data_IF_222513550433
#
_entry.id   IF_222513550433
#
_cell.length_a   1.000
_cell.length_b   1.000
_cell.length_c   1.000
_cell.angle_alpha   90.00
_cell.angle_beta   90.00
_cell.angle_gamma   90.00
#
_symmetry.space_group_name_H-M   'P 1'
#
loop_
_entity.id
_entity.type
_entity.pdbx_description
1 polymer ?
#
# COMPACT_ATOMS: atom_id res chain seq x y z
N UNK A 1 30.66 -51.80 -14.94
CA UNK A 1 29.76 -52.38 -15.72
C UNK A 1 29.31 -51.47 -16.90
N UNK A 2 29.71 -50.42 -17.58
CA UNK A 2 29.76 -50.55 -19.00
C UNK A 2 28.10 -50.66 -19.85
N UNK A 3 28.48 -49.43 -20.51
CA UNK A 3 27.81 -49.50 -22.55
C UNK A 3 26.12 -49.33 -22.41
N UNK A 4 25.21 -48.55 -23.30
CA UNK A 4 25.63 -48.32 -24.38
C UNK A 4 24.93 -46.98 -25.05
N UNK A 5 25.76 -46.13 -25.34
CA UNK A 5 25.53 -45.14 -26.32
C UNK A 5 24.66 -45.85 -27.68
N UNK A 6 23.79 -44.89 -28.34
CA UNK A 6 22.82 -44.86 -29.30
C UNK A 6 22.68 -43.72 -30.00
N UNK A 7 23.43 -43.32 -30.67
CA UNK A 7 23.43 -42.38 -31.72
C UNK A 7 22.49 -42.41 -32.69
N UNK A 8 21.29 -41.28 -32.56
CA UNK A 8 20.30 -41.23 -34.18
C UNK A 8 20.55 -40.20 -34.92
N UNK A 9 21.38 -40.26 -35.65
CA UNK A 9 21.16 -39.45 -36.89
C UNK A 9 19.90 -39.39 -37.80
N UNK A 10 18.64 -37.94 -37.97
CA UNK A 10 17.99 -38.26 -38.76
C UNK A 10 18.18 -37.12 -40.24
N UNK A 11 18.25 -37.31 -40.94
CA UNK A 11 18.62 -36.40 -42.57
C UNK A 11 17.64 -35.67 -42.58
N UNK A 12 17.47 -34.18 -43.49
CA UNK A 12 17.20 -33.10 -43.89
C UNK A 12 16.59 -33.57 -44.82
N UNK A 13 15.35 -33.39 -45.07
CA UNK A 13 14.37 -34.04 -46.40
C UNK A 13 13.74 -32.22 -47.02
N UNK A 14 14.89 -31.72 -47.90
CA UNK A 14 13.79 -30.31 -48.56
C UNK A 14 13.13 -30.48 -49.71
N UNK A 15 11.73 -30.00 -49.00
CA UNK A 15 10.61 -30.11 -50.05
C UNK A 15 10.42 -28.64 -50.60
N UNK A 16 10.61 -28.05 -52.25
CA UNK A 16 10.35 -27.44 -52.72
C UNK A 16 9.13 -27.51 -53.03
N UNK A 17 8.35 -26.37 -52.40
CA UNK A 17 7.34 -26.23 -53.08
C UNK A 17 6.88 -25.08 -53.78
N UNK A 18 6.85 -24.95 -55.20
CA UNK A 18 6.88 -23.48 -55.82
C UNK A 18 4.96 -23.36 -55.81
N UNK A 19 4.69 -22.14 -55.19
CA UNK A 19 3.13 -21.38 -55.30
C UNK A 19 3.40 -20.10 -55.96
N UNK A 20 2.43 -19.66 -57.23
CA UNK A 20 2.21 -19.41 -58.22
C UNK A 20 1.95 -17.82 -57.41
N UNK A 21 2.27 -16.64 -57.97
CA UNK A 21 2.11 -15.59 -57.83
C UNK A 21 0.52 -15.14 -57.75
N UNK A 22 -0.66 -14.85 -56.85
CA UNK A 22 -1.68 -14.60 -57.25
C UNK A 22 -1.84 -12.58 -56.72
N UNK A 23 -1.79 -11.67 -57.63
CA UNK A 23 -1.90 -10.35 -56.96
C UNK A 23 -3.11 -9.92 -56.52
N UNK A 24 -3.21 -9.30 -54.89
CA UNK A 24 -4.53 -9.38 -54.98
C UNK A 24 -4.27 -7.66 -54.02
N UNK A 25 -5.23 -7.09 -54.71
CA UNK A 25 -5.45 -5.76 -54.62
C UNK A 25 -5.12 -5.06 -52.78
N UNK A 26 -4.82 -4.23 -52.14
CA UNK A 26 -4.35 -3.77 -50.96
C UNK A 26 -5.56 -3.39 -50.39
N UNK A 27 -5.88 -4.48 -49.51
CA UNK A 27 -7.05 -3.67 -48.45
C UNK A 27 -6.44 -2.83 -47.63
N UNK A 28 -7.01 -2.01 -46.91
CA UNK A 28 -6.66 -0.95 -46.38
C UNK A 28 -7.63 -1.08 -44.64
N UNK A 29 -6.13 -2.11 -44.14
CA UNK A 29 -7.07 -2.29 -42.55
C UNK A 29 -6.53 -0.85 -41.80
N UNK A 30 -7.45 -0.61 -41.63
CA UNK A 30 -7.64 0.42 -40.22
C UNK A 30 -7.07 -0.62 -39.22
N UNK A 31 -5.97 -0.49 -39.40
CA UNK A 31 -5.12 -0.95 -37.95
C UNK A 31 -4.72 0.06 -37.01
N UNK A 32 -5.79 0.56 -36.43
CA UNK A 32 -6.03 1.09 -34.88
C UNK A 32 -5.18 0.47 -34.15
N UNK A 33 -4.02 0.59 -33.56
CA UNK A 33 -3.14 -0.48 -32.74
C UNK A 33 -4.38 -0.96 -31.37
N UNK A 34 -3.98 -2.01 -30.45
CA UNK A 34 -4.66 -1.73 -29.66
C UNK A 34 -3.77 -0.54 -28.69
N UNK A 35 -4.95 -0.04 -27.61
CA UNK A 35 -4.25 0.59 -26.26
C UNK A 35 -3.06 -0.45 -25.68
N UNK A 36 -1.64 0.49 -26.24
CA UNK A 36 -0.80 0.04 -25.72
C UNK A 36 -0.91 -0.37 -24.04
N UNK A 37 -0.34 -1.78 -23.58
CA UNK A 37 -0.27 -1.69 -22.40
C UNK A 37 0.50 -1.11 -21.30
N UNK A 38 0.40 -0.37 -20.36
CA UNK A 38 1.78 1.01 -19.81
C UNK A 38 2.62 -0.32 -19.56
N UNK A 39 3.56 0.34 -20.10
CA UNK A 39 5.24 -0.17 -19.68
C UNK A 39 5.07 -0.71 -18.44
N UNK A 40 5.60 -2.32 -17.73
CA UNK A 40 5.66 -2.02 -16.09
C UNK A 40 6.60 -1.26 -15.57
N UNK A 41 7.16 -0.34 -15.90
CA UNK A 41 7.40 0.51 -15.06
C UNK A 41 6.70 1.63 -15.14
N UNK A 42 6.10 2.21 -16.05
CA UNK A 42 4.87 3.12 -15.58
C UNK A 42 3.61 2.36 -14.54
N UNK A 43 3.49 1.54 -14.64
CA UNK A 43 2.55 0.89 -13.63
C UNK A 43 2.75 0.94 -12.03
N UNK A 44 4.18 0.74 -11.60
CA UNK A 44 4.83 1.11 -9.97
C UNK A 44 4.81 2.51 -10.01
N UNK A 45 4.97 3.24 -11.27
CA UNK A 45 5.22 4.52 -10.88
C UNK A 45 3.88 5.27 -10.50
N UNK A 46 2.62 4.97 -10.91
CA UNK A 46 1.52 5.10 -11.06
C UNK A 46 1.19 4.63 -9.22
N UNK A 47 1.55 3.80 -9.23
CA UNK A 47 0.94 2.75 -7.46
C UNK A 47 1.75 4.00 -6.37
N UNK A 48 3.28 4.38 -6.88
CA UNK A 48 3.91 5.13 -6.30
C UNK A 48 2.99 6.97 -6.18
N UNK A 49 2.94 7.32 -7.27
CA UNK A 49 2.16 8.56 -6.84
C UNK A 49 1.20 8.56 -6.63
N UNK A 50 0.14 7.40 -6.05
CA UNK A 50 -1.19 7.20 -4.90
C UNK A 50 -0.84 7.37 -3.51
N UNK A 51 0.33 6.81 -3.29
CA UNK A 51 0.44 6.65 -1.98
C UNK A 51 1.04 8.32 -1.22
N UNK A 52 0.40 8.29 -0.25
CA UNK A 52 0.81 9.62 0.31
C UNK A 52 1.59 9.46 2.00
N UNK A 53 2.25 10.50 2.11
CA UNK A 53 2.71 10.51 3.77
C UNK A 53 2.24 11.20 4.43
N UNK A 54 1.01 10.86 5.71
CA UNK A 54 0.28 11.52 6.16
C UNK A 54 0.96 11.85 7.89
N UNK A 55 0.88 13.36 8.12
CA UNK A 55 1.58 13.78 9.15
C UNK A 55 1.06 14.88 10.23
N UNK A 56 1.65 15.25 10.80
CA UNK A 56 1.58 16.88 11.59
C UNK A 56 2.52 17.41 11.49
N UNK A 57 2.20 18.96 11.89
CA UNK A 57 3.79 19.99 11.30
C UNK A 57 3.88 20.31 12.88
N UNK A 58 4.65 20.08 13.83
CA UNK A 58 4.96 20.36 15.10
C UNK A 58 6.31 22.01 14.97
N UNK A 59 6.04 22.45 15.94
CA UNK A 59 6.71 24.07 16.64
C UNK A 59 7.68 22.86 17.43
N UNK A 60 9.12 23.10 17.16
CA UNK A 60 10.02 22.45 17.72
C UNK A 60 11.14 23.71 17.92
N UNK A 61 11.01 24.26 19.31
CA UNK A 61 11.59 25.86 19.79
C UNK A 61 11.79 27.27 18.50
N UNK A 62 10.51 27.48 17.84
CA UNK A 62 10.12 28.32 16.80
C UNK A 62 10.68 27.69 15.59
N UNK A 63 11.22 26.52 15.11
CA UNK A 63 11.22 25.53 13.70
C UNK A 63 10.17 25.03 13.40
N UNK A 64 9.44 25.33 12.57
CA UNK A 64 8.66 23.69 12.13
C UNK A 64 9.03 22.88 11.54
N UNK A 65 8.79 21.34 12.15
CA UNK A 65 8.87 20.05 11.38
C UNK A 65 8.06 19.48 11.15
N UNK A 66 8.06 18.77 10.27
CA UNK A 66 7.51 17.66 9.64
C UNK A 66 7.78 16.24 10.65
N UNK A 67 6.44 15.64 11.03
CA UNK A 67 6.71 14.20 12.02
C UNK A 67 5.51 13.31 11.49
N UNK A 68 6.04 12.20 10.78
CA UNK A 68 4.96 11.49 9.94
C UNK A 68 4.37 10.33 10.97
N UNK A 69 3.23 10.17 10.92
CA UNK A 69 2.15 9.63 11.40
C UNK A 69 1.55 7.83 10.86
N UNK A 70 1.77 8.18 9.79
CA UNK A 70 1.22 7.01 8.49
C UNK A 70 1.44 7.32 7.07
N UNK A 71 1.04 6.31 6.49
CA UNK A 71 0.82 6.58 4.82
C UNK A 71 -0.69 6.68 4.83
N UNK A 72 -0.80 6.92 3.51
CA UNK A 72 -2.33 6.64 2.65
C UNK A 72 -2.27 6.01 1.26
N UNK A 73 -3.48 5.94 0.87
CA UNK A 73 -3.51 5.93 -0.78
C UNK A 73 -4.78 6.62 -1.01
N UNK A 74 -4.51 7.25 -2.21
CA UNK A 74 -5.41 8.04 -2.64
C UNK A 74 -6.20 6.89 -3.75
N UNK A 75 -7.71 6.98 -3.44
CA UNK A 75 -8.69 6.19 -4.18
C UNK A 75 -9.52 7.50 -4.96
N UNK A 76 -9.76 7.95 -6.32
CA UNK A 76 -10.26 8.49 -7.20
C UNK A 76 -11.84 7.63 -7.15
N UNK A 77 -13.09 8.61 -7.01
CA UNK A 77 -14.28 7.99 -7.66
C UNK A 77 -14.49 8.34 -8.55
N UNK A 78 -14.41 10.16 -8.97
CA UNK A 78 -14.75 10.50 -10.51
C UNK A 78 -13.58 11.05 -10.64
N UNK A 79 -14.01 12.30 -11.57
CA UNK A 79 -13.47 13.13 -12.26
C UNK A 79 -13.35 14.54 -11.49
N UNK A 80 -14.18 14.04 -9.94
CA UNK A 80 -14.19 15.63 -9.44
C UNK A 80 -13.61 14.97 -7.87
N UNK A 81 -14.48 13.85 -7.33
CA UNK A 81 -14.35 13.39 -6.15
C UNK A 81 -12.93 12.24 -5.84
N UNK A 82 -12.41 12.38 -4.72
CA UNK A 82 -11.36 11.52 -4.38
C UNK A 82 -11.09 11.28 -3.13
N UNK A 83 -11.25 10.13 -2.39
CA UNK A 83 -10.49 10.15 -0.75
C UNK A 83 -9.23 9.86 -0.50
N UNK A 84 -8.71 10.44 0.72
CA UNK A 84 -7.79 9.59 0.86
C UNK A 84 -8.15 8.25 1.80
N UNK A 85 -7.65 7.25 1.77
CA UNK A 85 -7.81 5.71 2.63
C UNK A 85 -6.62 5.58 3.25
N UNK A 86 -6.39 5.22 4.67
CA UNK A 86 -5.99 4.94 6.16
C UNK A 86 -6.26 4.47 7.07
N UNK A 87 -5.22 3.89 7.86
CA UNK A 87 -5.59 3.44 8.95
C UNK A 87 -6.51 4.67 10.25
N UNK A 88 -7.11 4.30 10.60
CA UNK A 88 -8.23 5.03 11.64
C UNK A 88 -7.10 5.62 12.34
N UNK A 89 -6.16 4.75 12.79
CA UNK A 89 -5.70 5.50 14.04
C UNK A 89 -4.54 6.71 13.58
N UNK A 90 -4.36 6.84 12.60
CA UNK A 90 -3.56 7.54 11.99
C UNK A 90 -3.94 9.40 11.93
N UNK A 91 -5.39 9.07 12.01
CA UNK A 91 -6.28 10.38 11.96
C UNK A 91 -7.19 10.59 13.27
N UNK A 92 -7.35 9.11 13.98
CA UNK A 92 -8.21 8.87 15.50
C UNK A 92 -7.69 8.04 16.17
N UNK A 93 -6.94 8.17 17.52
CA UNK A 93 -6.59 7.43 18.20
C UNK A 93 -7.08 7.71 19.50
N UNK A 94 -7.97 7.54 20.03
CA UNK A 94 -8.61 8.38 21.67
C UNK A 94 -7.68 7.19 22.62
N UNK A 95 -7.42 6.21 22.02
CA UNK A 95 -6.69 5.34 23.22
C UNK A 95 -4.78 6.09 23.18
N UNK A 96 -4.60 6.76 22.87
CA UNK A 96 -3.33 7.40 22.62
C UNK A 96 -3.36 8.80 22.81
N UNK A 97 -4.57 9.27 22.89
CA UNK A 97 -5.09 10.77 23.31
C UNK A 97 -4.55 11.51 22.06
N UNK A 98 -4.66 10.80 20.60
CA UNK A 98 -4.62 11.32 19.51
C UNK A 98 -5.71 11.79 18.74
N UNK A 99 -6.16 13.14 18.98
CA UNK A 99 -7.51 13.56 18.24
C UNK A 99 -6.98 14.85 17.29
N UNK A 100 -6.51 14.60 16.25
CA UNK A 100 -6.12 15.78 15.58
C UNK A 100 -6.89 16.46 15.33
N UNK A 101 -7.82 17.76 14.84
CA UNK A 101 -8.63 18.44 13.90
C UNK A 101 -8.12 18.52 12.72
N UNK A 102 -6.83 18.31 12.13
CA UNK A 102 -6.51 18.52 11.09
C UNK A 102 -5.09 17.80 10.66
N UNK A 103 -4.84 17.64 9.22
CA UNK A 103 -3.57 16.92 8.80
C UNK A 103 -2.41 17.01 8.19
N UNK A 104 -1.88 16.72 7.97
CA UNK A 104 -0.86 17.34 6.23
C UNK A 104 -0.43 16.24 5.76
N UNK A 105 -0.68 16.09 4.36
CA UNK A 105 -0.87 15.30 3.55
C UNK A 105 0.56 15.70 2.03
N UNK A 106 1.58 14.67 2.78
CA UNK A 106 2.51 15.35 1.67
C UNK A 106 2.87 14.53 -0.10
N UNK A 107 2.38 15.28 -0.71
CA UNK A 107 2.13 13.93 -1.98
C UNK A 107 3.85 13.34 -2.62
N UNK A 108 3.75 12.33 -3.19
CA UNK A 108 5.57 12.08 -3.64
C UNK A 108 5.79 13.38 -4.93
N UNK A 109 7.20 13.66 -4.39
CA UNK A 109 7.84 14.83 -5.32
C UNK A 109 8.43 13.90 -6.92
N UNK A 110 8.18 14.03 -7.66
CA UNK A 110 9.16 13.82 -8.56
C UNK A 110 10.71 14.79 -8.96
N UNK A 111 10.86 15.90 -7.80
CA UNK A 111 11.69 16.70 -7.58
C UNK A 111 12.04 17.36 -6.10
N UNK A 112 12.92 16.71 -5.43
CA UNK A 112 13.29 17.53 -4.16
C UNK A 112 13.12 18.98 -4.66
N UNK A 113 11.59 19.59 -4.29
CA UNK A 113 11.70 20.84 -4.72
C UNK A 113 11.51 21.56 -2.66
N UNK A 114 12.21 22.64 -2.27
CA UNK A 114 12.59 23.16 -1.01
C UNK A 114 11.32 22.58 0.10
N UNK A 115 12.60 22.29 0.89
CA UNK A 115 11.94 21.72 2.25
C UNK A 115 11.30 22.02 3.15
N UNK A 116 10.82 23.39 2.60
CA UNK A 116 10.04 24.03 3.14
C UNK A 116 8.55 23.75 2.86
N UNK A 117 8.05 22.95 1.98
CA UNK A 117 6.67 22.94 1.87
C UNK A 117 6.30 21.38 2.58
N UNK A 118 5.86 21.70 3.37
CA UNK A 118 4.83 20.82 4.24
C UNK A 118 3.73 19.92 3.97
N UNK A 119 3.51 20.26 2.59
CA UNK A 119 2.39 19.73 1.89
C UNK A 119 1.10 20.27 2.37
N UNK A 120 0.05 19.33 1.46
CA UNK A 120 -1.80 20.18 1.55
C UNK A 120 -1.89 19.68 3.20
N UNK A 121 -2.49 20.72 3.64
CA UNK A 121 -3.32 21.15 4.88
C UNK A 121 -5.01 20.26 4.85
N UNK A 122 -5.40 19.27 5.47
CA UNK A 122 -6.48 18.74 5.34
C UNK A 122 -7.28 18.73 6.48
N UNK A 123 -8.46 19.51 6.74
CA UNK A 123 -9.46 19.48 7.98
C UNK A 123 -10.01 18.30 7.99
N UNK A 124 -9.72 17.14 9.19
CA UNK A 124 -10.14 16.60 9.70
C UNK A 124 -11.72 16.83 10.50
N UNK A 125 -12.04 18.10 11.02
CA UNK A 125 -13.09 18.17 11.99
C UNK A 125 -13.83 20.08 11.14
N UNK A 126 -14.82 19.93 11.18
CA UNK A 126 -15.60 21.04 10.80
C UNK A 126 -17.15 21.47 11.73
N UNK A 127 -16.57 22.61 12.37
CA UNK A 127 -17.44 22.79 13.04
C UNK A 127 -18.27 21.77 13.96
N UNK A 128 -17.59 21.13 14.95
CA UNK A 128 -17.88 19.96 15.89
C UNK A 128 -18.01 18.55 14.89
N UNK A 129 -18.06 18.48 13.57
CA UNK A 129 -17.99 17.27 13.15
C UNK A 129 -16.96 17.08 12.17
N UNK A 130 -16.83 15.12 12.50
CA UNK A 130 -15.62 15.10 12.24
C UNK A 130 -15.89 14.76 10.32
N UNK A 131 -15.13 15.26 9.70
CA UNK A 131 -15.07 15.14 8.27
C UNK A 131 -14.46 13.60 7.44
N UNK A 132 -14.22 12.87 8.63
CA UNK A 132 -14.36 11.32 7.98
C UNK A 132 -14.59 10.48 8.52
N UNK A 133 -14.84 9.16 7.94
CA UNK A 133 -15.40 7.86 8.13
C UNK A 133 -15.03 7.13 8.39
N UNK A 134 -15.55 5.95 9.38
CA UNK A 134 -14.95 4.60 9.38
C UNK A 134 -15.76 3.72 9.49
N UNK A 135 -15.64 2.70 9.26
CA UNK A 135 -16.47 1.82 9.35
C UNK A 135 -17.08 1.20 10.46
N UNK A 136 -18.29 0.84 10.72
CA UNK A 136 -18.98 0.23 12.28
C UNK A 136 -18.39 -0.83 13.00
N UNK A 137 -17.85 -1.61 12.32
CA UNK A 137 -17.52 -2.66 12.96
C UNK A 137 -16.08 -3.09 13.46
N UNK A 138 -15.60 -1.73 13.75
CA UNK A 138 -14.24 -1.93 14.39
C UNK A 138 -12.93 -1.78 14.55
N UNK A 139 -13.30 -1.81 12.13
CA UNK A 139 -11.89 -1.74 11.47
C UNK A 139 -10.90 -0.70 11.88
N UNK A 140 -9.91 -0.93 11.52
CA UNK A 140 -8.92 0.11 11.88
C UNK A 140 -8.68 0.54 10.11
N UNK A 141 -9.67 1.85 9.76
CA UNK A 141 -9.63 2.15 8.52
C UNK A 141 -10.79 3.33 8.25
N UNK A 142 -9.96 4.01 7.62
CA UNK A 142 -10.85 5.53 7.36
C UNK A 142 -10.37 6.34 6.06
N UNK A 143 -12.07 6.62 5.72
CA UNK A 143 -11.63 7.97 4.49
C UNK A 143 -11.66 9.27 4.73
N UNK A 144 -11.09 10.49 4.19
CA UNK A 144 -10.74 11.14 4.66
C UNK A 144 -11.28 11.99 3.16
N UNK A 145 -12.36 12.60 2.75
CA UNK A 145 -12.47 13.07 1.83
C UNK A 145 -11.20 14.30 0.90
N UNK A 146 -10.86 14.24 -0.12
CA UNK A 146 -9.56 15.05 -0.47
C UNK A 146 -10.27 16.79 -1.15
N UNK A 147 -9.77 17.80 -0.52
CA UNK A 147 -9.90 18.74 -1.35
C UNK A 147 -9.30 18.64 -2.34
N UNK A 148 -9.73 19.39 -3.43
CA UNK A 148 -9.14 19.42 -4.83
C UNK A 148 -7.76 19.62 -4.97
N UNK A 149 -7.07 18.43 -5.36
CA UNK A 149 -5.58 18.46 -5.86
C UNK A 149 -5.57 18.87 -7.32
N UNK A 150 -6.33 19.24 -7.93
CA UNK A 150 -6.06 19.56 -9.53
C UNK A 150 -4.33 20.35 -9.37
N UNK A 151 -4.13 21.05 -8.70
CA UNK A 151 -2.87 22.07 -8.33
C UNK A 151 -1.25 21.04 -8.69
N UNK A 152 -1.70 19.96 -7.91
CA UNK A 152 -0.57 19.09 -8.01
C UNK A 152 -0.73 17.92 -9.28
N UNK A 153 0.58 18.01 -10.18
CA UNK A 153 0.50 17.55 -11.39
C UNK A 153 0.40 16.02 -11.41
N UNK A 154 1.21 15.45 -10.04
CA UNK A 154 1.96 14.58 -10.07
C UNK A 154 0.97 13.37 -9.31
N UNK A 155 -0.13 13.63 -8.97
CA UNK A 155 -1.03 12.93 -7.62
C UNK A 155 -1.68 12.28 -8.57
N UNK A 156 -1.96 11.13 -8.68
CA UNK A 156 -3.21 9.85 -9.14
C UNK A 156 -3.60 8.89 -8.42
N UNK A 157 -4.93 9.20 -8.29
CA UNK A 157 -5.63 8.47 -7.51
C UNK A 157 -5.79 7.02 -8.34
N UNK A 158 -5.35 5.69 -7.13
CA UNK A 158 -6.33 4.67 -8.08
C UNK A 158 -7.88 4.21 -7.95
N UNK A 159 -8.41 3.74 -9.11
CA UNK A 159 -9.34 3.42 -9.57
C UNK A 159 -10.10 2.57 -8.87
N UNK A 160 -11.65 2.24 -8.58
CA UNK A 160 -12.40 0.89 -8.47
C UNK A 160 -11.63 -0.31 -9.32
N UNK A 161 -11.10 0.24 -10.44
CA UNK A 161 -10.66 -0.73 -11.52
C UNK A 161 -9.11 -1.86 -10.96
N UNK A 162 -8.69 -0.78 -10.54
CA UNK A 162 -7.49 -1.27 -9.63
C UNK A 162 -7.35 -1.95 -8.69
N UNK A 163 -8.74 -2.32 -8.14
CA UNK A 163 -8.87 -3.26 -6.40
C UNK A 163 -9.09 -4.61 -7.23
N UNK A 164 -8.09 -5.30 -6.26
CA UNK A 164 -8.10 -6.12 -6.36
C UNK A 164 -9.94 -7.03 -6.35
N UNK A 165 -9.66 -8.59 -5.68
CA UNK A 165 -11.09 -9.59 -5.58
C UNK A 165 -10.29 -10.13 -4.63
N UNK A 166 -11.31 -11.29 -3.60
CA UNK A 166 -11.24 -12.09 -2.43
C UNK A 166 -9.74 -13.48 -2.86
N UNK A 167 -10.11 -13.06 -4.53
CA UNK A 167 -9.78 -14.69 -4.94
C UNK A 167 -7.97 -13.75 -5.27
N UNK A 168 -7.50 -12.60 -5.17
CA UNK A 168 -5.67 -11.87 -5.09
C UNK A 168 -5.60 -12.05 -4.03
N UNK A 169 -6.46 -12.74 -2.46
CA UNK A 169 -6.23 -12.92 -1.17
C UNK A 169 -5.81 -14.24 -0.77
N UNK A 170 -4.81 -14.83 -1.38
CA UNK A 170 -4.46 -16.31 -0.63
C UNK A 170 -2.70 -16.58 -0.03
N UNK A 171 -2.83 -17.11 0.33
CA UNK A 171 -1.68 -17.07 1.33
C UNK A 171 -0.55 -17.69 -0.21
N UNK A 172 0.63 -17.01 -0.21
CA UNK A 172 1.95 -17.24 -0.59
C UNK A 172 1.57 -16.86 -1.97
N UNK A 173 0.92 -15.51 -2.18
CA UNK A 173 0.47 -14.33 -3.14
C UNK A 173 1.57 -13.52 -2.62
N UNK A 174 2.32 -13.27 -4.13
CA UNK A 174 3.41 -11.35 -3.90
C UNK A 174 2.91 -10.50 -3.27
N UNK A 175 2.98 -9.64 -2.79
CA UNK A 175 2.69 -8.64 -3.02
C UNK A 175 3.95 -7.27 -2.62
N UNK A 176 3.63 -5.99 -2.91
CA UNK A 176 4.62 -4.84 -2.95
C UNK A 176 3.70 -3.78 -1.56
N UNK A 177 4.16 -3.45 -0.82
CA UNK A 177 3.93 -2.31 0.01
C UNK A 177 4.23 -1.07 -0.09
N UNK A 178 3.59 0.09 -0.23
CA UNK A 178 4.39 1.04 -0.36
C UNK A 178 3.75 1.78 0.97
N UNK A 179 4.59 2.89 1.27
CA UNK A 179 4.77 3.44 2.58
C UNK A 179 5.96 4.34 2.69
N UNK A 180 5.42 5.48 4.05
CA UNK A 180 6.52 5.80 4.42
C UNK A 180 7.68 5.85 5.98
N UNK A 181 7.93 4.58 6.57
CA UNK A 181 8.57 4.25 7.32
C UNK A 181 9.27 5.37 8.00
N UNK A 182 9.15 5.64 9.45
CA UNK A 182 9.54 6.90 9.97
C UNK A 182 10.68 6.06 10.55
N UNK A 183 11.65 5.21 10.50
CA UNK A 183 12.72 4.55 10.79
C UNK A 183 13.75 4.87 9.99
N UNK A 184 13.78 5.64 8.87
CA UNK A 184 14.86 5.81 8.00
C UNK A 184 14.96 7.26 7.81
N UNK A 185 14.20 8.20 8.62
CA UNK A 185 14.18 9.81 8.72
C UNK A 185 13.47 10.37 7.50
N UNK A 186 14.05 11.64 7.84
CA UNK A 186 12.82 12.30 7.12
C UNK A 186 13.72 12.32 5.78
N UNK A 187 14.97 12.68 5.49
CA UNK A 187 15.48 12.34 4.14
C UNK A 187 15.20 11.36 3.16
N UNK A 188 14.77 10.38 3.70
CA UNK A 188 14.37 9.17 2.85
C UNK A 188 12.83 9.38 2.53
N UNK A 189 11.78 10.51 3.37
CA UNK A 189 10.87 10.15 2.70
C UNK A 189 9.70 11.25 1.83
N UNK A 190 10.70 11.87 1.12
CA UNK A 190 10.12 12.04 -0.21
C UNK A 190 9.50 11.67 -1.09
N UNK A 191 9.77 10.49 -1.28
CA UNK A 191 8.74 9.55 -2.26
C UNK A 191 8.62 7.81 -1.08
N UNK A 192 7.85 7.15 -1.48
CA UNK A 192 6.97 6.18 -0.68
C UNK A 192 7.72 4.92 -0.92
N UNK A 193 8.46 4.23 0.24
CA UNK A 193 9.59 3.22 -0.24
C UNK A 193 8.62 1.87 -0.74
N UNK A 194 8.84 1.16 -1.70
CA UNK A 194 8.54 0.19 -1.81
C UNK A 194 9.05 -0.99 -1.35
N UNK A 195 8.04 -1.87 -0.83
CA UNK A 195 8.81 -2.91 0.11
C UNK A 195 7.86 -4.47 -0.79
N UNK A 196 8.96 -5.36 -1.53
CA UNK A 196 8.13 -6.82 -1.42
C UNK A 196 8.23 -7.90 -0.12
N UNK A 197 7.41 -8.75 -0.61
CA UNK A 197 6.38 -9.77 0.29
C UNK A 197 5.45 -10.79 0.03
N UNK A 198 5.38 -11.46 0.91
CA UNK A 198 3.84 -12.17 0.34
C UNK A 198 2.79 -12.36 1.28
N UNK A 199 1.62 -12.85 1.13
CA UNK A 199 0.28 -13.02 2.10
C UNK A 199 1.15 -14.13 2.63
N UNK A 200 1.43 -13.98 4.32
CA UNK A 200 1.98 -14.81 5.18
C UNK A 200 0.57 -16.06 6.24
N UNK A 201 -0.67 -15.51 5.75
CA UNK A 201 -1.75 -15.78 6.38
C UNK A 201 -2.87 -15.38 6.28
N UNK A 202 -4.06 -16.35 6.25
CA UNK A 202 -4.88 -15.76 5.68
C UNK A 202 -6.68 -17.18 6.34
N UNK A 203 -6.95 -16.39 7.22
CA UNK A 203 -8.45 -17.11 7.92
C UNK A 203 -8.76 -18.16 6.69
N UNK A 204 -8.76 -19.29 6.67
CA UNK A 204 -9.51 -20.01 5.35
C UNK A 204 -10.98 -20.55 5.50
N UNK A 205 -11.12 -20.43 7.10
CA UNK A 205 -12.98 -20.74 7.26
C UNK A 205 -13.16 -18.96 7.66
N UNK A 206 -13.00 -18.43 7.52
CA UNK A 206 -12.98 -17.02 8.21
C UNK A 206 -14.02 -16.41 6.98
N UNK A 207 -14.97 -15.43 7.22
CA UNK A 207 -15.63 -14.10 6.39
C UNK A 207 -13.93 -13.19 5.43
N UNK A 208 -14.39 -13.31 4.50
CA UNK A 208 -12.93 -12.78 2.78
C UNK A 208 -12.88 -11.19 3.74
N UNK A 209 -13.31 -10.66 4.68
CA UNK A 209 -13.30 -9.44 4.77
C UNK A 209 -12.57 -9.51 6.69
N UNK A 210 -11.93 -10.71 6.85
CA UNK A 210 -11.25 -10.73 7.88
C UNK A 210 -9.84 -10.33 7.06
N UNK A 211 -9.15 -9.33 8.29
CA UNK A 211 -7.81 -8.81 8.06
C UNK A 211 -7.14 -9.81 8.28
N UNK A 212 -5.66 -9.70 7.29
CA UNK A 212 -4.95 -11.12 6.86
C UNK A 212 -3.42 -10.33 7.27
N UNK A 213 -2.53 -11.59 7.01
CA UNK A 213 -1.28 -11.26 7.17
C UNK A 213 -0.07 -11.23 5.82
N UNK A 214 0.50 -10.05 6.08
CA UNK A 214 1.83 -10.41 5.37
C UNK A 214 3.33 -10.60 5.75
N UNK A 215 3.99 -10.46 5.13
CA UNK A 215 5.89 -10.89 5.44
C UNK A 215 6.23 -10.05 4.55
N UNK A 216 6.41 -8.67 4.60
CA UNK A 216 6.88 -7.72 4.23
C UNK A 216 7.57 -6.30 4.75
N UNK A 217 8.35 -6.73 6.32
CA UNK A 217 9.07 -5.81 6.56
C UNK A 217 8.01 -4.82 7.22
N UNK A 218 7.13 -4.82 7.66
CA UNK A 218 6.28 -3.47 7.65
C UNK A 218 6.73 -3.03 9.32
N UNK A 219 6.49 -1.42 9.17
CA UNK A 219 7.48 -0.55 10.67
C UNK A 219 6.36 0.74 10.28
N UNK A 220 6.69 1.13 11.57
CA UNK A 220 6.07 2.21 12.40
C UNK A 220 5.82 3.04 10.73
N UNK A 221 5.21 3.76 10.73
CA UNK A 221 4.62 4.84 9.24
C UNK A 221 3.80 4.47 8.05
N UNK A 222 4.56 2.55 7.73
CA UNK A 222 3.55 2.23 7.16
C UNK A 222 1.81 1.69 7.09
N UNK A 223 1.50 2.27 8.47
CA UNK A 223 0.07 2.19 8.49
C UNK A 223 -0.46 3.44 7.55
N UNK A 224 -2.10 2.23 6.99
CA UNK A 224 -2.73 3.19 6.11
C UNK A 224 -1.92 3.18 4.66
N UNK A 225 -0.62 2.70 4.52
CA UNK A 225 -0.08 2.35 3.09
C UNK A 225 -0.53 1.20 2.33
N UNK A 226 -0.57 1.53 1.05
CA UNK A 226 -1.54 0.46 0.18
C UNK A 226 -0.74 -1.10 -0.02
N UNK A 227 -1.27 -2.22 0.01
CA UNK A 227 -0.79 -3.37 -0.01
C UNK A 227 -1.55 -3.60 -1.37
N UNK A 228 -0.15 -4.11 -2.63
CA UNK A 228 -0.80 -4.80 -4.02
C UNK A 228 0.03 -5.45 -4.16
N UNK A 229 -1.79 -6.72 -4.76
CA UNK A 229 -0.96 -8.36 -5.15
C UNK A 229 -0.28 -8.28 -6.04
N UNK A 230 1.09 -8.64 -6.65
CA UNK A 230 1.58 -9.17 -7.96
C UNK A 230 1.20 -9.96 -8.69
N UNK A 231 0.50 -10.38 -9.89
CA UNK A 231 -0.62 -10.91 -10.56
C UNK A 231 0.43 -12.01 -11.15
N UNK A 232 1.86 -11.51 -11.01
CA UNK A 232 3.06 -12.36 -11.74
C UNK A 232 3.49 -13.26 -10.72
N UNK A 233 3.89 -14.02 -11.24
CA UNK A 233 4.66 -14.86 -9.98
C UNK A 233 3.82 -16.89 -10.21
N UNK A 234 3.64 -17.28 -9.01
CA UNK A 234 3.02 -18.50 -8.93
C UNK A 234 1.19 -17.89 -8.63
N UNK A 235 0.38 -19.02 -9.26
CA UNK A 235 -0.92 -18.76 -8.97
C UNK A 235 -1.60 -19.46 -8.02
N UNK A 236 -2.24 -19.10 -7.07
CA UNK A 236 -3.50 -19.88 -6.29
C UNK A 236 -2.86 -21.43 -7.16
N UNK A 237 -3.12 -21.76 -7.90
CA UNK A 237 -3.39 -23.12 -8.14
C UNK A 237 -1.68 -23.77 -8.72
N UNK A 238 -0.58 -23.30 -8.20
CA UNK A 238 0.74 -23.36 -8.67
C UNK A 238 1.03 -23.59 -9.71
N UNK A 239 0.58 -22.77 -10.74
CA UNK A 239 0.79 -22.23 -12.38
C UNK A 239 2.08 -21.02 -11.92
N UNK A 240 3.02 -20.87 -12.80
CA UNK A 240 3.25 -19.46 -13.43
C UNK A 240 2.90 -18.83 -14.41
N UNK A 241 2.38 -17.29 -13.57
CA UNK A 241 2.09 -16.16 -14.48
C UNK A 241 2.94 -15.34 -14.96
N UNK A 242 2.94 -15.07 -15.99
CA UNK A 242 3.76 -13.73 -16.50
C UNK A 242 3.27 -12.70 -16.92
N UNK A 243 3.20 -11.50 -16.64
CA UNK A 243 3.07 -9.94 -17.03
C UNK A 243 1.51 -10.31 -16.34
N UNK A 244 1.24 -10.35 -15.48
CA UNK A 244 0.06 -10.02 -14.38
C UNK A 244 0.30 -8.38 -14.09
N UNK A 245 -1.50 -7.86 -14.07
CA UNK A 245 -1.14 -6.39 -12.99
C UNK A 245 -1.44 -6.66 -12.04
N UNK A 246 -1.27 -5.50 -10.96
CA UNK A 246 -1.09 -5.19 -9.95
C UNK A 246 -2.61 -4.78 -9.52
N UNK A 247 -2.48 -5.15 -8.24
CA UNK A 247 -4.19 -5.24 -7.89
C UNK A 247 -4.09 -4.73 -6.19
N UNK A 248 -4.59 -3.96 -5.68
CA UNK A 248 -4.99 -3.30 -4.30
C UNK A 248 -5.69 -3.98 -3.49
N UNK A 249 -5.18 -4.51 -3.04
CA UNK A 249 -5.94 -5.64 -2.16
C UNK A 249 -6.23 -5.51 -0.62
N UNK A 250 -5.40 -4.36 0.00
CA UNK A 250 -5.78 -3.62 1.24
C UNK A 250 -4.74 -2.44 1.82
N UNK A 251 -4.72 -2.16 3.27
CA UNK A 251 -3.92 -1.10 3.60
C UNK A 251 -3.53 -1.92 4.86
N UNK A 252 -2.08 -1.66 5.08
CA UNK A 252 -1.47 -1.86 6.23
C UNK A 252 -1.73 -1.06 7.58
N UNK A 253 -2.56 -1.79 8.65
CA UNK A 253 -3.15 -1.38 9.99
C UNK A 253 -2.47 -1.10 11.33
N UNK A 254 -1.55 -2.38 11.08
CA UNK A 254 -0.63 -2.77 12.13
C UNK A 254 0.37 -3.57 11.84
N UNK A 255 1.87 -3.59 12.89
CA UNK A 255 2.68 -4.96 12.50
C UNK A 255 2.64 -5.43 13.86
N UNK A 256 3.15 -6.99 13.66
CA UNK A 256 3.13 -7.74 14.96
C UNK A 256 4.89 -7.26 15.54
N UNK A 257 4.34 -6.78 16.98
CA UNK A 257 5.63 -6.03 17.40
C UNK A 257 4.85 -7.12 18.87
N UNK A 258 6.18 -7.05 20.01
CA UNK A 258 5.88 -7.38 21.35
C UNK A 258 6.64 -6.39 21.99
N UNK A 259 6.42 -6.51 23.23
CA UNK A 259 6.49 -5.83 24.21
C UNK A 259 7.24 -6.15 25.30
N UNK A 260 8.57 -6.23 25.39
CA UNK A 260 9.27 -6.69 26.43
C UNK A 260 9.91 -5.74 27.35
N UNK A 261 9.93 -6.33 28.81
CA UNK A 261 10.67 -5.67 29.69
C UNK A 261 12.45 -5.31 29.40
N UNK A 262 12.58 -4.07 29.71
CA UNK A 262 13.76 -3.61 29.94
C UNK A 262 14.84 -4.30 31.34
N UNK A 263 15.37 -4.46 30.73
CA UNK A 263 16.55 -5.63 31.91
C UNK A 263 17.73 -5.01 31.94
N UNK A 264 18.41 -4.18 33.29
CA UNK A 264 19.83 -4.70 33.40
C UNK A 264 20.45 -5.84 34.38
N UNK A 265 20.82 -6.38 33.52
CA UNK A 265 21.25 -7.77 33.76
C UNK A 265 19.72 -8.57 34.09
N UNK A 266 19.97 -9.37 34.97
CA UNK A 266 18.38 -10.26 35.30
C UNK A 266 17.30 -9.62 36.04
N UNK A 267 17.48 -8.32 36.28
CA UNK A 267 16.67 -7.16 36.93
C UNK A 267 15.84 -5.93 36.12
N UNK A 268 14.28 -6.64 35.85
CA UNK A 268 13.63 -5.30 35.42
C UNK A 268 14.13 -4.25 35.94
N UNK A 269 13.89 -3.25 34.72
CA UNK A 269 14.71 -1.61 35.02
C UNK A 269 13.18 -1.12 35.03
N UNK A 270 13.06 -0.09 36.15
CA UNK A 270 12.07 0.86 36.49
C UNK A 270 12.05 1.75 36.17
N UNK A 271 11.67 2.76 35.81
CA UNK A 271 11.38 4.20 36.02
C UNK A 271 9.93 4.98 36.54
N UNK A 272 10.38 5.79 37.08
CA UNK A 272 9.27 7.05 37.96
C UNK A 272 8.92 8.17 36.62
N UNK A 273 7.52 7.48 36.53
CA UNK A 273 6.61 8.04 35.68
C UNK A 273 6.54 9.67 36.25
N UNK A 274 7.00 10.87 35.87
CA UNK A 274 6.88 11.73 36.19
C UNK A 274 5.98 12.92 36.26
N UNK A 275 5.20 12.73 35.47
CA UNK A 275 3.50 12.61 35.55
C UNK A 275 2.74 12.15 36.18
N UNK A 276 2.40 11.20 36.56
CA UNK A 276 1.53 10.38 37.47
C UNK A 276 2.66 10.05 39.14
N UNK A 277 3.39 10.29 39.16
CA UNK A 277 4.57 9.65 40.41
C UNK A 277 4.40 8.40 40.54
N UNK A 278 4.55 7.52 39.77
CA UNK A 278 4.06 5.98 39.61
C UNK A 278 5.44 5.29 39.47
N UNK A 279 6.07 4.42 39.86
CA UNK A 279 6.83 3.29 39.43
C UNK A 279 6.02 2.45 38.68
N UNK A 280 6.86 1.98 37.30
CA UNK A 280 6.11 1.65 36.22
C UNK A 280 7.75 0.50 35.90
N UNK A 281 7.68 -0.74 35.31
CA UNK A 281 8.66 -1.01 34.61
C UNK A 281 8.88 -0.60 32.90
N UNK A 282 10.08 -0.49 32.86
CA UNK A 282 10.82 0.24 31.72
C UNK A 282 10.18 -1.23 30.47
N UNK A 283 10.01 -1.08 29.70
CA UNK A 283 9.37 -2.37 28.29
C UNK A 283 9.61 -1.30 27.15
N UNK A 284 10.39 -2.19 26.70
CA UNK A 284 10.28 -1.25 25.27
C UNK A 284 9.78 -2.60 23.86
N UNK A 285 9.86 -1.92 22.72
CA UNK A 285 8.41 -2.59 21.81
C UNK A 285 10.09 -3.03 20.87
N UNK A 286 10.13 -4.55 20.77
CA UNK A 286 10.80 -5.15 20.02
C UNK A 286 9.77 -5.77 18.43
N UNK A 287 10.41 -5.30 17.61
CA UNK A 287 9.78 -5.38 16.05
C UNK A 287 10.19 -7.06 16.23
N UNK A 288 8.76 -7.63 15.69
CA UNK A 288 9.16 -8.85 15.52
C UNK A 288 10.28 -9.37 14.50
N UNK A 289 11.06 -9.82 14.65
CA UNK A 289 12.05 -10.43 13.77
C UNK A 289 11.99 -10.57 11.62
N UNK A 290 10.27 -10.79 11.83
CA UNK A 290 9.55 -11.20 10.78
C UNK A 290 9.11 -10.09 9.84
N UNK A 291 8.63 -8.82 10.88
CA UNK A 291 8.20 -8.01 10.21
C UNK A 291 7.05 -8.18 9.50
N UNK A 292 6.03 -8.95 10.65
CA UNK A 292 4.94 -9.35 9.71
C UNK A 292 3.59 -8.15 10.22
N UNK A 293 2.83 -7.77 9.28
CA UNK A 293 2.15 -6.53 8.73
C UNK A 293 0.50 -7.01 8.80
N UNK A 294 -0.41 -6.33 9.42
CA UNK A 294 -1.83 -6.75 9.54
C UNK A 294 -2.38 -5.65 8.34
N UNK A 295 -3.03 -6.50 7.90
CA UNK A 295 -3.84 -5.60 6.78
C UNK A 295 -5.28 -6.21 6.64
N UNK A 296 -5.81 -4.50 6.48
CA UNK A 296 -7.52 -4.53 6.38
C UNK A 296 -7.53 -4.50 4.78
N UNK A 297 -8.25 -5.40 4.65
CA UNK A 297 -8.65 -6.09 3.16
C UNK A 297 -9.69 -4.83 2.34
N UNK A 298 -9.05 -4.84 1.18
CA UNK A 298 -10.12 -4.19 0.05
C UNK A 298 -11.58 -3.99 0.16
N UNK A 299 -11.49 -5.37 0.11
CA UNK A 299 -13.60 -5.41 0.18
C UNK A 299 -13.74 -4.72 1.66
N UNK A 300 -13.25 -3.96 2.69
CA UNK A 300 -13.91 -2.66 3.29
C UNK A 300 -13.57 -1.50 2.96
N UNK A 301 -12.74 -1.65 2.25
CA UNK A 301 -12.28 -0.22 1.46
C UNK A 301 -13.55 0.28 0.57
N UNK A 302 -13.76 -1.12 0.00
CA UNK A 302 -15.28 -0.94 -0.80
C UNK A 302 -16.52 -0.07 0.03
N UNK A 303 -16.84 -0.84 0.87
CA UNK A 303 -17.82 -0.48 1.99
C UNK A 303 -17.75 0.44 2.64
N UNK A 304 -16.77 1.11 2.87
CA UNK A 304 -15.93 2.04 3.17
C UNK A 304 -16.57 3.44 1.97
N UNK A 305 -16.19 3.20 0.99
CA UNK A 305 -16.53 4.08 -0.24
C UNK A 305 -17.97 4.46 -0.50
N UNK A 306 -18.54 3.28 0.18
CA UNK A 306 -19.96 3.21 -0.47
C UNK A 306 -20.61 4.49 0.84
N UNK A 307 -20.29 4.28 1.63
CA UNK A 307 -21.13 4.37 3.00
C UNK A 307 -20.55 5.94 2.58
N UNK A 308 -19.38 6.79 2.67
CA UNK A 308 -18.67 8.04 2.00
C UNK A 308 -19.70 8.36 0.40
N UNK A 309 -20.29 7.88 -0.26
CA UNK A 309 -20.34 8.40 -1.34
C UNK A 309 -22.37 8.07 -1.55
N UNK A 310 -22.70 6.87 -1.01
CA UNK A 310 -23.87 6.42 -0.60
C UNK A 310 -25.00 7.52 -0.11
N UNK A 311 -24.27 8.67 0.76
CA UNK A 311 -25.29 9.20 1.62
C UNK A 311 -26.06 10.17 0.57
N UNK A 312 -26.79 10.82 0.94
CA UNK A 312 -27.52 11.92 0.60
C UNK A 312 -27.24 13.05 0.89
#
# INVERSE_FOLDING_TARGET
LLRWVALLLLTIGAAMCSVAAGAQAPATSNNTPPPSTPAPHDALEHLRQSTLAVGQVVDDGGKRRWVTMGSAVIVAIDQNHACIITAKHVVHDPAQGYLPTQMYVRVPQTSPSDATDFGVLVSLVDNGNDLWRSLPDGSDIAAVPLPNLSKYSDVHGISEQDFGTDEDIYQGASVIVFGYPVVLGEDYLSTPIARGGIIAWTDPDGPTDRPFLIDANVFNGNSGGPVFHSRSGFSKEGGLVLGGGMALIGIVVADAAETVPVTAGSQPVTVLDSTSGRVARAETRVLNIGGIGIVEPVSKIRKLLTMVFSSP
#
